data_IF_903193103120
#
_entry.id   IF_903193103120
#
_cell.length_a   1.000
_cell.length_b   1.000
_cell.length_c   1.000
_cell.angle_alpha   90.00
_cell.angle_beta   90.00
_cell.angle_gamma   90.00
#
_symmetry.space_group_name_H-M   'P 1'
#
loop_
_entity.id
_entity.type
_entity.pdbx_description
1 polymer ?
#
# COMPACT_ATOMS: atom_id res chain seq x y z
N UNK A 1 -9.28 2.54 -4.29
CA UNK A 1 -8.49 2.19 -2.87
C UNK A 1 -7.44 3.24 -3.30
N UNK A 2 -6.80 4.27 -2.62
CA UNK A 2 -5.88 5.25 -2.66
C UNK A 2 -4.44 4.98 -1.31
N UNK A 3 -3.40 5.47 -2.19
CA UNK A 3 -2.16 5.53 -1.09
C UNK A 3 -1.78 6.94 -1.09
N UNK A 4 -2.23 7.63 0.18
CA UNK A 4 -2.49 9.11 0.91
C UNK A 4 -0.99 9.02 1.44
N UNK A 5 -0.49 8.42 1.87
CA UNK A 5 0.90 8.57 2.35
C UNK A 5 1.56 7.29 2.48
N UNK A 6 3.25 8.10 2.13
CA UNK A 6 4.39 6.62 2.96
C UNK A 6 5.37 7.63 3.13
N UNK A 7 5.53 6.56 4.53
CA UNK A 7 6.70 7.32 5.73
C UNK A 7 7.88 6.21 5.72
N UNK A 8 9.16 6.77 5.60
CA UNK A 8 10.19 5.77 5.63
C UNK A 8 11.14 6.07 4.94
N UNK A 9 12.88 5.44 5.70
CA UNK A 9 13.49 5.50 5.09
C UNK A 9 14.02 3.54 4.70
N UNK A 10 14.70 3.86 6.24
CA UNK A 10 14.81 1.94 6.01
C UNK A 10 13.95 0.59 6.33
N UNK A 11 12.89 1.68 6.87
CA UNK A 11 11.26 0.64 6.84
C UNK A 11 9.92 1.75 6.74
N UNK A 12 9.76 1.06 5.48
CA UNK A 12 8.81 2.16 4.57
C UNK A 12 7.12 1.43 5.49
N UNK A 13 6.51 2.31 5.67
CA UNK A 13 5.20 2.52 6.23
C UNK A 13 4.31 2.85 4.96
N UNK A 14 2.78 2.78 4.95
CA UNK A 14 2.14 3.30 3.86
C UNK A 14 0.83 3.82 4.93
N UNK A 15 0.10 5.05 4.12
CA UNK A 15 -1.17 5.05 4.95
C UNK A 15 -1.89 4.59 3.69
N UNK A 16 -3.36 4.01 3.59
CA UNK A 16 -3.97 3.55 2.54
C UNK A 16 -5.70 3.97 2.74
N UNK A 17 -6.50 4.38 1.82
CA UNK A 17 -7.86 4.17 2.28
C UNK A 17 -8.37 2.79 1.46
N UNK A 18 -8.54 1.86 2.39
CA UNK A 18 -9.40 0.42 1.48
C UNK A 18 -10.83 0.30 2.25
N UNK A 19 -11.76 0.33 1.29
CA UNK A 19 -12.75 0.59 1.70
C UNK A 19 -13.68 1.67 2.83
N UNK A 20 -13.31 2.87 2.12
CA UNK A 20 -13.87 4.26 3.02
C UNK A 20 -12.65 4.16 4.49
N UNK A 21 -11.87 3.20 4.99
CA UNK A 21 -11.47 3.13 6.24
C UNK A 21 -9.86 3.46 5.69
N UNK A 22 -9.07 4.69 7.25
CA UNK A 22 -7.72 4.73 6.59
C UNK A 22 -7.01 3.75 7.79
N UNK A 23 -6.34 2.66 6.86
CA UNK A 23 -5.12 2.00 7.40
C UNK A 23 -3.80 2.60 7.52
N UNK A 24 -3.18 1.97 8.19
CA UNK A 24 -1.17 2.04 8.65
C UNK A 24 -0.56 0.53 8.08
N UNK A 25 -0.36 0.30 6.98
CA UNK A 25 0.00 -0.68 6.45
C UNK A 25 1.93 -1.06 6.70
N UNK A 26 2.31 -1.62 6.43
CA UNK A 26 3.95 -2.41 6.13
C UNK A 26 3.45 -3.53 5.07
N UNK A 27 4.80 -3.84 4.60
CA UNK A 27 5.04 -5.06 3.82
C UNK A 27 4.37 -6.36 4.64
N UNK A 28 3.51 -7.20 4.09
CA UNK A 28 3.25 -8.53 4.10
C UNK A 28 1.81 -8.70 5.37
N UNK A 29 1.35 -7.10 5.61
CA UNK A 29 0.24 -6.57 6.45
C UNK A 29 -0.58 -7.41 5.38
N UNK A 30 -2.04 -8.30 5.71
CA UNK A 30 -3.11 -8.58 5.31
C UNK A 30 -4.56 -7.88 5.84
N UNK A 31 -5.07 -7.62 4.70
CA UNK A 31 -6.45 -6.89 4.74
C UNK A 31 -7.63 -6.99 3.83
N UNK A 32 -8.05 -8.14 4.37
CA UNK A 32 -9.02 -8.94 3.63
C UNK A 32 -8.57 -9.87 3.07
N UNK A 33 -8.82 -9.92 1.63
CA UNK A 33 -8.01 -10.40 0.53
C UNK A 33 -6.72 -9.78 -0.39
N UNK A 34 -6.77 -8.88 0.71
CA UNK A 34 -5.48 -7.49 -0.16
C UNK A 34 -4.06 -8.48 0.61
N UNK A 35 -3.34 -8.12 0.11
CA UNK A 35 -1.46 -8.35 0.97
C UNK A 35 -0.77 -7.07 0.31
N UNK A 36 -0.27 -6.53 1.19
CA UNK A 36 1.28 -5.37 0.71
C UNK A 36 2.03 -6.05 0.53
N UNK A 37 2.55 -6.19 -0.41
CA UNK A 37 3.88 -6.76 -0.99
C UNK A 37 5.02 -6.24 -1.02
N UNK A 38 5.30 -4.78 -1.27
CA UNK A 38 6.28 -3.70 -1.63
C UNK A 38 5.83 -2.51 -0.96
N UNK A 39 6.18 -1.33 -0.46
CA UNK A 39 6.69 0.10 -0.54
C UNK A 39 7.81 0.55 -0.93
N UNK A 40 7.29 1.13 -1.79
CA UNK A 40 8.50 2.04 -2.63
C UNK A 40 8.49 3.26 -2.36
N UNK A 41 8.86 3.95 -0.95
CA UNK A 41 9.41 5.42 -0.78
C UNK A 41 10.03 6.35 -1.97
N UNK A 42 11.20 6.18 -2.65
CA UNK A 42 11.46 6.27 -4.02
C UNK A 42 10.34 6.61 -5.37
N UNK A 43 10.11 5.61 -5.49
CA UNK A 43 8.67 5.81 -6.64
C UNK A 43 7.62 6.61 -5.94
N UNK A 44 7.13 5.98 -5.22
CA UNK A 44 6.45 6.63 -3.81
C UNK A 44 5.02 5.59 -4.34
N UNK A 45 5.11 4.61 -4.98
CA UNK A 45 4.51 3.31 -4.79
C UNK A 45 3.79 2.33 -3.94
N UNK A 46 3.27 1.75 -3.76
CA UNK A 46 2.50 0.85 -3.50
C UNK A 46 2.19 -0.63 -3.89
N UNK A 47 2.80 -1.98 -4.01
CA UNK A 47 2.68 -3.00 -4.85
C UNK A 47 1.28 -4.07 -3.91
N UNK A 48 0.05 -4.06 -3.86
CA UNK A 48 -0.41 -5.44 -3.89
C UNK A 48 -0.46 -6.48 -4.69
N UNK A 49 -1.22 -7.54 -4.05
CA UNK A 49 -1.59 -8.86 -4.29
C UNK A 49 -3.15 -8.65 -3.90
N UNK A 50 -3.96 -9.53 -4.69
CA UNK A 50 -5.76 -9.42 -4.77
C UNK A 50 -5.85 -10.20 -5.38
N UNK A 51 -6.47 -11.47 -5.46
CA UNK A 51 -7.04 -12.38 -5.58
C UNK A 51 -5.79 -12.88 -7.11
N UNK A 52 -4.82 -12.93 -6.33
CA UNK A 52 -3.83 -13.65 -7.27
C UNK A 52 -3.78 -12.13 -8.39
N UNK A 53 -3.68 -11.57 -8.85
CA UNK A 53 -3.42 -10.39 -9.53
C UNK A 53 -2.53 -9.47 -8.62
N UNK A 54 -1.35 -9.14 -9.40
CA UNK A 54 -0.41 -7.77 -8.77
C UNK A 54 -0.67 -7.02 -9.21
N UNK A 55 -0.71 -5.64 -8.76
CA UNK A 55 -0.85 -3.99 -9.54
C UNK A 55 -0.53 -3.78 -8.42
N UNK A 56 0.49 -2.25 -9.04
CA UNK A 56 0.89 -0.87 -8.01
C UNK A 56 -0.33 0.07 -8.20
N UNK A 57 -0.02 0.80 -6.96
CA UNK A 57 -1.05 2.15 -6.87
C UNK A 57 0.26 3.15 -6.20
N UNK A 58 0.16 4.26 -6.65
CA UNK A 58 1.01 5.25 -6.82
C UNK A 58 0.03 6.58 -5.82
N UNK A 59 1.14 7.05 -4.56
CA UNK A 59 0.58 7.65 -3.42
C UNK A 59 -0.03 8.80 -4.97
N UNK A 60 -1.17 9.12 -4.12
CA UNK A 60 -1.99 10.66 -4.71
C UNK A 60 -2.93 9.34 -5.67
N UNK A 61 -2.76 8.85 -6.09
CA UNK A 61 -3.81 8.03 -7.27
C UNK A 61 -5.06 7.61 -7.02
N UNK A 62 -5.61 7.07 -7.63
CA UNK A 62 -7.06 6.72 -7.30
C UNK A 62 -7.39 5.40 -7.93
#
# INVERSE_FOLDING_TARGET
MAVTGIVGNSKAVAVVVIGGRTEIVTPGDQIGDLRVLRIDSTRRTVTFLQAGRRFDVALGGE
#
